data_IF_483381270662
#
_entry.id   IF_483381270662
#
_cell.length_a   1.000
_cell.length_b   1.000
_cell.length_c   1.000
_cell.angle_alpha   90.00
_cell.angle_beta   90.00
_cell.angle_gamma   90.00
#
_symmetry.space_group_name_H-M   'P 1'
#
loop_
_entity.id
_entity.type
_entity.pdbx_description
1 polymer ?
#
# COMPACT_ATOMS: atom_id res chain seq x y z
N UNK A 1 34.12 39.98 16.27
CA UNK A 1 33.11 38.86 15.85
C UNK A 1 32.68 39.40 14.06
N UNK A 2 33.11 38.63 13.23
CA UNK A 2 32.65 39.25 11.95
C UNK A 2 31.21 38.45 11.38
N UNK A 3 30.09 39.35 11.60
CA UNK A 3 28.62 39.49 11.10
C UNK A 3 28.39 38.06 9.88
N UNK A 4 29.30 37.81 9.36
CA UNK A 4 28.99 36.89 7.94
C UNK A 4 29.41 35.74 8.50
N UNK A 5 29.83 35.00 9.78
CA UNK A 5 30.23 33.80 10.48
C UNK A 5 29.09 33.59 11.20
N UNK A 6 28.01 34.45 11.52
CA UNK A 6 26.63 34.08 12.43
C UNK A 6 25.56 33.48 11.03
N UNK A 7 25.96 34.21 10.33
CA UNK A 7 24.94 34.29 9.02
C UNK A 7 25.05 32.64 8.55
N UNK A 8 26.28 32.01 8.33
CA UNK A 8 26.53 31.04 7.67
C UNK A 8 26.26 29.90 8.66
N UNK A 9 26.45 30.17 10.14
CA UNK A 9 26.17 28.98 11.23
C UNK A 9 24.51 29.15 10.93
N UNK A 10 23.67 30.33 11.17
CA UNK A 10 22.22 30.18 11.24
C UNK A 10 21.65 29.18 9.35
N UNK A 11 21.93 29.69 9.03
CA UNK A 11 21.92 29.18 7.34
C UNK A 11 21.96 27.58 7.96
N UNK A 12 23.23 27.26 7.96
CA UNK A 12 23.42 25.61 8.16
C UNK A 12 22.07 24.94 9.02
N UNK A 13 22.37 25.40 10.30
CA UNK A 13 20.84 25.19 11.17
C UNK A 13 19.54 25.11 10.93
N UNK A 14 19.40 25.81 9.86
CA UNK A 14 17.49 25.81 9.17
C UNK A 14 17.88 24.57 8.10
N UNK A 15 19.14 24.23 7.48
CA UNK A 15 18.93 23.70 6.16
C UNK A 15 19.07 22.07 6.63
N UNK A 16 18.95 22.15 7.97
CA UNK A 16 19.68 20.57 8.98
C UNK A 16 17.99 20.65 9.58
N UNK A 17 17.10 21.19 10.54
CA UNK A 17 15.96 21.26 10.30
C UNK A 17 14.91 21.19 9.33
N UNK A 18 14.93 22.08 8.55
CA UNK A 18 14.69 21.62 7.22
C UNK A 18 14.12 20.30 6.60
N UNK A 19 15.11 19.42 6.63
CA UNK A 19 15.42 18.25 5.68
C UNK A 19 14.42 17.03 6.69
N UNK A 20 13.49 17.40 7.41
CA UNK A 20 12.90 16.61 7.79
C UNK A 20 11.71 16.46 6.54
N UNK A 21 12.05 15.46 5.57
CA UNK A 21 11.10 15.28 4.85
C UNK A 21 9.35 14.66 5.31
N UNK A 22 8.47 15.09 5.30
CA UNK A 22 7.30 14.60 5.70
C UNK A 22 6.99 13.45 5.28
N UNK A 23 7.13 12.86 6.07
CA UNK A 23 6.23 11.00 5.85
C UNK A 23 5.69 11.24 4.96
N UNK A 24 5.55 11.48 3.24
CA UNK A 24 4.38 11.46 2.24
C UNK A 24 3.35 10.50 3.00
N UNK A 25 2.34 11.15 3.06
CA UNK A 25 1.10 10.07 3.68
C UNK A 25 0.81 9.96 1.68
N UNK A 26 1.53 9.18 1.71
CA UNK A 26 1.83 8.12 0.27
C UNK A 26 0.45 8.08 0.00
N UNK A 27 -0.47 8.37 -0.97
CA UNK A 27 -1.93 8.26 -1.08
C UNK A 27 -1.70 6.56 -1.27
N UNK A 28 -2.43 6.40 0.07
CA UNK A 28 -2.54 4.87 -0.15
C UNK A 28 -2.99 3.88 -0.89
N UNK A 29 -2.47 3.53 -1.69
CA UNK A 29 -2.43 2.90 -3.39
C UNK A 29 -2.70 1.50 -3.35
N UNK A 30 -3.75 1.21 -2.32
CA UNK A 30 -4.26 -0.22 -2.26
C UNK A 30 -5.28 -0.38 -3.87
N UNK A 31 -4.82 -1.40 -4.83
CA UNK A 31 -5.82 -1.87 -5.85
C UNK A 31 -7.05 -2.18 -5.24
N UNK A 32 -7.52 -2.82 -4.47
CA UNK A 32 -8.89 -2.73 -3.71
C UNK A 32 -9.47 -1.38 -3.15
N UNK A 33 -10.15 -0.74 -3.87
CA UNK A 33 -10.84 0.78 -3.69
C UNK A 33 -12.36 0.17 -3.63
N UNK A 34 -12.36 -0.75 -3.77
CA UNK A 34 -14.07 -1.03 -4.53
C UNK A 34 -14.73 -2.27 -3.38
N UNK A 35 -14.25 -2.25 -2.20
CA UNK A 35 -14.50 -3.57 -1.34
C UNK A 35 -14.20 -4.83 -1.83
N UNK A 36 -14.64 -5.90 -0.82
CA UNK A 36 -14.71 -6.93 -1.01
C UNK A 36 -15.72 -8.11 -2.11
N UNK A 37 -15.40 -8.73 -2.15
CA UNK A 37 -16.93 -10.18 -2.33
C UNK A 37 -17.23 -10.69 -1.86
N UNK A 38 -17.97 -11.23 -1.47
CA UNK A 38 -18.32 -12.33 0.01
C UNK A 38 -18.32 -14.07 -0.70
N UNK A 39 -18.78 -13.98 -1.87
CA UNK A 39 -19.05 -15.25 -2.56
C UNK A 39 -18.13 -15.52 -3.22
N UNK A 40 -16.66 -16.38 -3.47
CA UNK A 40 -16.23 -16.86 -5.09
C UNK A 40 -16.63 -18.10 -5.22
N UNK A 41 -16.94 -18.62 -6.70
CA UNK A 41 -17.63 -19.90 -7.29
C UNK A 41 -15.98 -20.41 -7.87
N UNK A 42 -14.78 -21.24 -7.25
CA UNK A 42 -13.60 -21.34 -7.75
C UNK A 42 -13.44 -21.89 -9.40
N UNK A 43 -14.74 -22.57 -9.83
CA UNK A 43 -15.15 -22.71 -11.18
C UNK A 43 -14.83 -21.82 -12.29
N UNK A 44 -15.48 -20.44 -11.99
CA UNK A 44 -15.29 -19.18 -12.54
C UNK A 44 -13.80 -18.52 -12.61
N UNK A 45 -13.03 -18.60 -11.97
CA UNK A 45 -11.59 -18.20 -11.90
C UNK A 45 -10.81 -18.57 -13.35
N UNK A 46 -10.67 -17.62 -13.60
CA UNK A 46 -9.64 -17.46 -14.89
C UNK A 46 -8.01 -17.93 -14.84
N UNK A 47 -7.65 -17.52 -13.53
CA UNK A 47 -6.25 -17.34 -13.34
C UNK A 47 -6.25 -17.81 -11.44
N UNK A 48 -5.05 -18.05 -11.38
CA UNK A 48 -4.44 -18.58 -9.65
C UNK A 48 -4.89 -16.77 -9.61
N UNK A 49 -5.73 -16.93 -7.79
CA UNK A 49 -5.49 -15.61 -7.14
C UNK A 49 -4.49 -15.08 -7.31
N UNK A 50 -4.08 -13.69 -7.43
CA UNK A 50 -2.95 -12.61 -6.88
C UNK A 50 -3.04 -12.42 -5.49
N UNK A 51 -2.01 -12.85 -4.92
CA UNK A 51 -1.37 -12.02 -3.43
C UNK A 51 -0.66 -10.98 -3.19
N UNK A 52 -0.75 -9.69 -2.56
CA UNK A 52 -0.07 -8.82 -2.61
C UNK A 52 0.24 -9.08 -1.02
N UNK A 53 1.44 -8.42 -0.80
CA UNK A 53 1.60 -8.17 0.90
C UNK A 53 1.36 -7.24 1.00
N UNK A 54 1.16 -6.63 2.38
CA UNK A 54 1.88 -5.35 2.32
C UNK A 54 2.85 -4.97 2.32
N UNK A 55 2.72 -3.12 1.97
CA UNK A 55 3.79 -2.60 1.97
C UNK A 55 3.82 -1.20 2.27
N UNK A 56 4.55 -0.12 2.26
CA UNK A 56 4.86 1.31 2.57
C UNK A 56 3.84 1.95 1.68
N UNK A 57 3.33 1.13 0.60
CA UNK A 57 2.54 1.92 -0.32
C UNK A 57 1.15 1.40 -0.17
N UNK A 58 0.67 0.24 0.24
CA UNK A 58 -0.72 -0.32 0.83
C UNK A 58 -0.28 -1.27 1.96
N UNK A 59 -0.92 -0.38 3.41
CA UNK A 59 -0.83 -1.52 4.41
C UNK A 59 -1.21 -2.65 4.75
N UNK A 60 -2.77 -2.74 3.85
CA UNK A 60 -3.41 -3.80 3.62
C UNK A 60 -2.78 -4.96 2.86
N UNK A 61 -3.01 -6.47 3.35
CA UNK A 61 -3.00 -7.40 2.57
C UNK A 61 -4.30 -7.72 1.41
N UNK A 62 -3.91 -7.41 0.04
CA UNK A 62 -4.91 -7.56 -0.48
C UNK A 62 -4.39 -9.15 -1.56
N UNK A 63 -6.37 -9.60 -1.69
CA UNK A 63 -5.95 -10.86 -2.54
C UNK A 63 -7.22 -10.64 -4.29
N UNK A 64 -6.46 -9.99 -4.93
CA UNK A 64 -7.06 -10.11 -6.18
C UNK A 64 -7.33 -11.14 -7.02
N UNK A 65 -8.78 -11.66 -7.68
CA UNK A 65 -8.93 -13.06 -8.39
C UNK A 65 -9.53 -11.86 -9.94
N UNK A 66 -9.49 -12.53 -11.14
CA UNK A 66 -9.80 -12.34 -12.14
C UNK A 66 -11.36 -13.54 -12.45
N UNK A 67 -12.59 -12.58 -12.39
CA UNK A 67 -13.82 -13.35 -12.81
C UNK A 67 -14.12 -13.10 -13.93
N UNK A 68 -14.56 -14.33 -15.12
CA UNK A 68 -14.46 -13.44 -16.39
C UNK A 68 -13.24 -12.94 -17.16
N UNK A 69 -13.72 -11.15 -17.32
CA UNK A 69 -12.80 -9.83 -18.04
C UNK A 69 -12.93 -8.99 -16.53
N UNK A 70 -13.32 -9.46 -15.19
CA UNK A 70 -13.27 -8.40 -14.27
C UNK A 70 -12.15 -9.14 -13.13
N UNK A 71 -11.80 -7.45 -12.45
CA UNK A 71 -10.63 -8.38 -11.08
C UNK A 71 -11.62 -7.75 -10.30
N UNK A 72 -11.62 -8.81 -8.77
CA UNK A 72 -12.30 -8.86 -7.86
C UNK A 72 -11.32 -8.77 -6.81
N UNK A 73 -11.66 -7.74 -5.34
CA UNK A 73 -10.80 -8.50 -4.38
C UNK A 73 -11.63 -9.42 -3.46
N UNK A 74 -10.73 -9.67 -3.33
CA UNK A 74 -11.33 -11.34 -1.83
C UNK A 74 -11.51 -10.60 -0.79
N UNK A 75 -11.92 -10.89 0.02
CA UNK A 75 -11.66 -10.13 1.87
C UNK A 75 -10.63 -11.48 2.27
N UNK A 76 -9.18 -11.05 2.87
CA UNK A 76 -8.25 -11.86 3.04
C UNK A 76 -9.00 -12.71 4.42
N UNK A 77 -9.73 -12.71 5.32
CA UNK A 77 -10.50 -13.28 6.55
C UNK A 77 -11.58 -13.89 5.71
N UNK A 78 -12.36 -13.62 5.04
CA UNK A 78 -13.25 -15.02 4.42
C UNK A 78 -12.48 -15.94 4.20
N UNK A 79 -13.19 -17.34 4.06
CA UNK A 79 -13.81 -19.02 4.14
C UNK A 79 -12.28 -18.93 2.97
N UNK A 80 -12.67 -18.07 1.80
CA UNK A 80 -11.93 -18.35 0.52
C UNK A 80 -10.95 -18.02 0.56
N UNK A 81 -10.72 -16.46 1.13
CA UNK A 81 -9.42 -15.79 0.89
C UNK A 81 -8.72 -16.26 2.37
N UNK A 82 -8.74 -17.24 3.51
CA UNK A 82 -8.01 -18.43 3.90
C UNK A 82 -7.65 -19.29 3.16
N UNK A 83 -8.47 -19.61 2.73
CA UNK A 83 -8.31 -20.59 1.76
C UNK A 83 -7.13 -20.72 0.85
N UNK A 84 -6.85 -19.44 -0.10
CA UNK A 84 -5.74 -18.81 -0.88
C UNK A 84 -4.90 -18.72 -0.28
N UNK A 85 -4.65 -18.43 0.87
CA UNK A 85 -3.53 -17.85 2.17
C UNK A 85 -2.79 -19.42 2.20
N UNK A 86 -3.18 -20.11 2.38
CA UNK A 86 -2.95 -21.50 3.41
C UNK A 86 -2.28 -21.84 2.31
N UNK A 87 -2.43 -21.75 0.90
CA UNK A 87 -2.38 -22.66 -0.37
C UNK A 87 -0.49 -22.43 -0.57
#
# INVERSE_FOLDING_TARGET
MNSTSSIFLLLSCLLVLCVQGEPSTGSRKCKCLNGYIGRVRPELLKSEPRVYQPSSFCPELEIIIVLGTKEKCVNPESRFGQHVLSR
#
